data_IF_403663335475
#
_entry.id   IF_403663335475
#
_cell.length_a   1.000
_cell.length_b   1.000
_cell.length_c   1.000
_cell.angle_alpha   90.00
_cell.angle_beta   90.00
_cell.angle_gamma   90.00
#
_symmetry.space_group_name_H-M   'P 1'
#
loop_
_entity.id
_entity.type
_entity.pdbx_description
1 polymer ?
#
# COMPACT_ATOMS: atom_id res chain seq x y z
N UNK A 1 0.23 -12.36 -1.65
CA UNK A 1 -0.23 -11.57 -2.20
C UNK A 1 -0.03 -10.59 -1.82
N UNK A 2 0.16 -9.63 -0.37
CA UNK A 2 0.90 -8.12 -0.69
C UNK A 2 1.90 -7.90 -1.09
N UNK A 3 2.89 -8.64 -0.95
CA UNK A 3 3.92 -8.16 -2.37
C UNK A 3 3.61 -7.92 -3.48
N UNK A 4 2.33 -8.77 -4.26
CA UNK A 4 1.99 -8.73 -5.39
C UNK A 4 1.24 -7.60 -5.58
N UNK A 5 0.82 -6.91 -4.50
CA UNK A 5 -0.34 -5.91 -4.49
C UNK A 5 0.87 -4.39 -4.83
N UNK A 6 1.86 -4.44 -3.29
CA UNK A 6 2.73 -3.39 -4.05
C UNK A 6 3.72 -3.28 -4.86
N UNK A 7 3.84 -4.61 -5.81
CA UNK A 7 4.85 -4.62 -6.92
C UNK A 7 4.05 -4.19 -8.12
N UNK A 8 2.77 -4.21 -8.06
CA UNK A 8 1.74 -4.03 -9.33
C UNK A 8 1.26 -2.47 -8.74
N UNK A 9 1.22 -2.06 -8.11
CA UNK A 9 0.63 -0.87 -7.51
C UNK A 9 1.57 0.65 -6.63
N UNK A 10 2.86 0.27 -7.09
CA UNK A 10 3.93 1.36 -6.00
C UNK A 10 3.31 2.32 -6.93
N UNK A 11 3.77 3.35 -6.26
CA UNK A 11 3.99 3.83 -4.98
C UNK A 11 2.67 3.57 -3.86
N UNK A 12 2.53 2.49 -3.22
CA UNK A 12 1.17 2.47 -2.30
C UNK A 12 1.38 2.50 -0.55
N UNK A 13 0.33 3.18 -0.16
CA UNK A 13 0.21 3.16 1.50
C UNK A 13 -0.74 1.91 2.17
N UNK A 14 0.07 1.43 3.24
CA UNK A 14 -0.49 0.49 4.19
C UNK A 14 -1.87 0.32 3.74
N UNK A 15 -2.50 1.78 3.93
CA UNK A 15 -3.88 0.95 3.75
C UNK A 15 -4.53 1.24 2.21
N UNK A 16 -3.97 1.61 1.66
CA UNK A 16 -4.14 1.43 -0.14
C UNK A 16 -4.17 -0.54 0.15
N UNK A 17 -3.26 -0.89 0.48
CA UNK A 17 -3.12 -2.24 0.68
C UNK A 17 -4.15 -3.29 1.04
N UNK A 18 -4.08 -2.62 2.16
CA UNK A 18 -5.52 -2.97 3.13
C UNK A 18 -7.00 -2.82 2.67
N UNK A 19 -7.27 -1.95 1.64
CA UNK A 19 -8.76 -1.95 0.89
C UNK A 19 -8.48 -2.39 -0.47
N UNK A 20 -7.59 -3.23 -0.91
CA UNK A 20 -7.20 -4.13 -1.83
C UNK A 20 -7.57 -5.60 -1.37
N UNK A 21 -7.08 -5.73 -0.03
CA UNK A 21 -6.77 -7.03 0.08
C UNK A 21 -7.94 -7.03 1.39
N UNK A 22 -8.86 -6.11 1.92
CA UNK A 22 -9.90 -6.11 2.49
C UNK A 22 -9.42 -6.23 3.94
N UNK A 23 -8.50 -6.82 4.23
CA UNK A 23 -8.19 -7.65 5.65
C UNK A 23 -6.56 -6.91 6.13
N UNK A 24 -6.04 -6.50 7.45
CA UNK A 24 -4.70 -5.91 7.53
C UNK A 24 -3.92 -6.15 7.43
N UNK A 25 -2.60 -5.83 6.77
CA UNK A 25 -1.67 -6.44 6.31
C UNK A 25 0.00 -5.86 7.05
N UNK A 26 0.02 -5.25 8.38
CA UNK A 26 1.04 -4.57 9.23
C UNK A 26 2.40 -5.41 9.22
N UNK A 27 1.69 -6.38 10.10
CA UNK A 27 2.74 -7.86 10.01
C UNK A 27 3.19 -8.16 8.93
N UNK A 28 2.44 -8.18 7.55
CA UNK A 28 3.39 -9.14 6.31
C UNK A 28 4.40 -7.60 5.94
N UNK A 29 3.70 -6.36 5.63
CA UNK A 29 4.67 -5.62 5.03
C UNK A 29 6.22 -5.18 6.13
N UNK A 30 5.82 -5.47 7.71
CA UNK A 30 6.99 -5.42 8.28
C UNK A 30 7.92 -6.44 7.94
N UNK A 31 7.36 -8.15 7.54
CA UNK A 31 7.93 -8.96 7.34
C UNK A 31 8.82 -8.58 5.67
N UNK A 32 8.49 -8.39 4.76
CA UNK A 32 8.73 -8.02 3.53
C UNK A 32 9.73 -7.09 3.63
N UNK A 33 9.51 -5.67 4.52
CA UNK A 33 10.55 -4.43 4.81
C UNK A 33 11.88 -5.16 5.17
N UNK A 34 12.04 -5.91 6.72
CA UNK A 34 13.08 -6.86 6.90
C UNK A 34 13.60 -7.85 6.24
N UNK A 35 12.78 -8.26 5.30
CA UNK A 35 13.41 -9.30 4.16
C UNK A 35 13.93 -8.49 3.08
N UNK A 36 13.80 -6.85 3.01
CA UNK A 36 14.24 -6.30 2.09
C UNK A 36 13.98 -6.19 0.78
N UNK A 37 12.60 -6.92 0.42
CA UNK A 37 11.73 -7.11 -0.55
C UNK A 37 11.02 -5.54 -0.74
N UNK A 38 10.64 -5.05 0.21
CA UNK A 38 9.75 -3.66 -0.09
C UNK A 38 10.19 -2.55 1.62
N UNK A 39 10.66 -1.66 0.66
CA UNK A 39 10.70 -0.28 1.44
C UNK A 39 10.20 1.14 0.93
N UNK A 40 10.14 2.24 2.36
CA UNK A 40 9.65 3.51 2.15
C UNK A 40 10.00 3.77 0.59
N UNK A 41 9.52 4.34 -0.11
CA UNK A 41 9.98 5.32 -1.29
C UNK A 41 9.22 6.62 -1.29
N UNK A 42 8.56 7.10 -0.27
CA UNK A 42 8.94 8.24 0.20
C UNK A 42 6.93 8.38 1.09
N UNK A 43 6.16 9.77 1.22
CA UNK A 43 5.27 9.42 1.78
C UNK A 43 4.24 10.63 1.36
N UNK A 44 3.01 9.94 0.95
CA UNK A 44 1.85 10.66 0.60
C UNK A 44 1.77 12.06 1.18
N UNK A 45 1.27 12.85 0.66
CA UNK A 45 1.29 14.86 0.70
C UNK A 45 -0.17 14.26 0.82
N UNK A 46 -0.69 14.11 2.13
CA UNK A 46 -2.38 14.29 2.71
C UNK A 46 -2.05 14.36 4.09
N UNK A 47 -3.27 14.57 4.49
CA UNK A 47 -3.30 14.70 6.26
C UNK A 47 -2.43 13.16 6.53
N UNK A 48 -1.38 13.18 7.77
CA UNK A 48 -1.31 12.44 8.38
C UNK A 48 0.48 11.59 7.62
N UNK A 49 0.69 12.14 6.70
CA UNK A 49 1.63 11.52 5.99
C UNK A 49 2.29 10.20 5.96
N UNK A 50 1.41 9.55 5.26
CA UNK A 50 1.32 7.78 5.40
C UNK A 50 2.50 7.44 4.17
N UNK A 51 3.15 6.61 4.99
CA UNK A 51 4.86 6.01 4.15
C UNK A 51 4.03 5.03 2.55
N UNK A 52 4.85 5.65 1.81
CA UNK A 52 4.37 5.02 0.64
C UNK A 52 5.08 3.98 0.28
N UNK A 53 5.66 2.47 -0.02
CA UNK A 53 5.52 1.27 0.26
C UNK A 53 5.62 1.05 -1.27
N UNK A 54 7.29 0.30 -1.56
CA UNK A 54 7.51 -0.25 -2.65
C UNK A 54 8.42 -1.24 -3.52
N UNK A 55 8.77 -1.94 -4.35
CA UNK A 55 9.80 -3.05 -4.61
C UNK A 55 11.03 -2.46 -4.36
N UNK A 56 12.26 -3.34 -3.91
CA UNK A 56 13.88 -3.32 -4.16
C UNK A 56 13.91 -3.68 -5.15
N UNK A 57 15.23 -3.53 -5.53
CA UNK A 57 16.51 -4.17 -6.18
C UNK A 57 16.30 -5.72 -6.05
N UNK A 58 16.62 -6.01 -4.78
CA UNK A 58 16.47 -7.51 -4.29
C UNK A 58 15.09 -8.14 -4.57
N UNK A 59 13.85 -7.48 -4.48
CA UNK A 59 12.76 -8.28 -4.69
C UNK A 59 12.85 -8.70 -6.23
N UNK A 60 13.56 -7.82 -7.38
CA UNK A 60 13.94 -7.70 -9.12
C UNK A 60 15.22 -8.67 -8.83
N UNK A 61 16.06 -9.16 -8.21
CA UNK A 61 16.97 -10.18 -8.24
C UNK A 61 16.24 -11.60 -7.58
N UNK A 62 14.91 -11.56 -6.72
CA UNK A 62 14.76 -12.68 -6.58
C UNK A 62 13.53 -13.03 -7.76
N UNK A 63 12.74 -12.44 -8.29
CA UNK A 63 11.70 -12.37 -9.08
C UNK A 63 12.61 -12.35 -10.64
N UNK A 64 14.25 -12.52 -11.00
CA UNK A 64 14.97 -12.53 -11.67
C UNK A 64 14.43 -11.33 -12.76
N UNK A 65 14.17 -10.17 -12.84
CA UNK A 65 13.50 -9.17 -13.25
C UNK A 65 14.88 -7.97 -13.30
N UNK A 66 14.81 -7.41 -14.36
CA UNK A 66 16.00 -6.47 -14.43
C UNK A 66 15.17 -5.02 -13.91
N UNK A 67 14.02 -5.06 -14.32
CA UNK A 67 12.88 -3.85 -14.34
C UNK A 67 11.74 -4.12 -13.37
N UNK A 68 11.34 -2.92 -13.17
CA UNK A 68 9.49 -3.37 -12.58
C UNK A 68 8.94 -3.50 -13.25
N UNK A 69 9.21 -2.79 -14.66
CA UNK A 69 8.27 -2.80 -16.28
C UNK A 69 8.27 -3.89 -16.62
N UNK A 70 9.04 -4.82 -16.23
CA UNK A 70 9.06 -6.31 -16.74
C UNK A 70 8.80 -7.49 -15.87
N UNK A 71 7.28 -6.77 -15.10
CA UNK A 71 6.53 -7.62 -14.18
C UNK A 71 5.32 -8.35 -15.60
N UNK A 72 5.11 -9.55 -15.21
CA UNK A 72 4.15 -10.09 -16.04
C UNK A 72 2.75 -9.52 -15.77
N UNK A 73 1.76 -8.86 -17.22
CA UNK A 73 0.77 -8.35 -17.06
C UNK A 73 -0.34 -9.11 -15.98
N UNK A 74 -0.90 -8.68 -15.53
CA UNK A 74 -2.20 -8.98 -13.82
C UNK A 74 -3.13 -10.10 -15.08
N UNK A 75 -3.63 -11.49 -14.85
CA UNK A 75 -4.37 -12.13 -15.41
C UNK A 75 -5.38 -11.93 -16.03
N UNK A 76 -6.17 -11.78 -17.01
CA UNK A 76 -7.35 -11.64 -17.21
C UNK A 76 -9.09 -12.01 -16.29
N UNK A 77 -8.65 -10.62 -16.36
CA UNK A 77 -10.13 -10.70 -14.48
C UNK A 77 -9.23 -10.72 -13.31
N UNK A 78 -8.37 -10.09 -13.18
CA UNK A 78 -8.02 -9.50 -11.79
C UNK A 78 -8.22 -8.09 -11.68
N UNK A 79 -9.16 -7.79 -11.33
CA UNK A 79 -9.63 -6.64 -10.49
C UNK A 79 -9.04 -6.20 -9.25
N UNK A 80 -8.27 -5.22 -9.52
CA UNK A 80 -7.58 -4.52 -8.15
C UNK A 80 -8.58 -3.25 -8.07
N UNK A 81 -9.32 -2.99 -6.89
CA UNK A 81 -10.15 -2.25 -7.07
C UNK A 81 -9.15 -0.26 -7.29
N UNK A 82 -9.26 0.67 -8.06
CA UNK A 82 -9.05 1.58 -8.14
C UNK A 82 -9.31 2.26 -6.96
N UNK A 83 -8.44 2.38 -5.84
CA UNK A 83 -8.31 3.63 -4.90
C UNK A 83 -8.73 5.14 -4.98
N UNK A 84 -10.02 5.49 -4.86
CA UNK A 84 -9.67 6.88 -5.12
C UNK A 84 -8.25 7.34 -4.29
N UNK A 85 -8.02 8.43 -5.05
CA UNK A 85 -6.40 9.07 -4.78
C UNK A 85 -6.93 10.04 -3.74
N UNK A 86 -8.33 10.18 -2.90
CA UNK A 86 -8.32 11.10 -1.60
C UNK A 86 -9.33 10.01 -0.74
N UNK A 87 -9.57 8.56 -0.45
CA UNK A 87 -10.15 8.33 0.60
C UNK A 87 -9.61 8.00 1.65
N UNK A 88 -9.12 9.49 2.49
CA UNK A 88 -8.69 9.78 3.63
C UNK A 88 -9.80 11.07 4.10
N UNK A 89 -10.81 11.05 3.63
CA UNK A 89 -12.21 11.52 4.62
C UNK A 89 -12.09 10.41 5.67
N UNK A 90 -11.30 11.49 6.74
CA UNK A 90 -11.48 11.53 8.38
C UNK A 90 -13.08 11.35 8.52
N UNK A 91 -14.15 10.08 8.41
CA UNK A 91 -15.09 10.68 9.47
C UNK A 91 -14.88 11.38 10.49
N UNK A 92 -15.51 12.79 10.68
CA UNK A 92 -15.07 13.37 11.81
C UNK A 92 -15.56 13.00 12.99
N UNK A 93 -14.53 12.54 13.93
CA UNK A 93 -14.75 11.77 15.40
C UNK A 93 -15.73 12.45 15.46
N UNK A 94 -17.35 11.96 15.98
CA UNK A 94 -18.34 12.85 16.16
C UNK A 94 -17.70 13.66 17.26
N UNK A 95 -17.71 14.83 17.04
CA UNK A 95 -17.89 16.18 18.25
C UNK A 95 -18.48 15.83 19.62
N UNK A 96 -17.74 15.75 20.61
CA UNK A 96 -18.32 15.64 21.66
C UNK A 96 -19.47 16.60 21.98
N UNK A 97 -21.21 16.33 21.76
CA UNK A 97 -22.24 16.59 22.17
C UNK A 97 -22.11 17.74 23.26
N UNK A 98 -22.04 19.00 23.43
CA UNK A 98 -21.67 19.46 24.06
C UNK A 98 -22.13 20.16 26.10
N UNK A 99 -21.17 19.00 26.80
CA UNK A 99 -21.41 18.64 28.27
C UNK A 99 -21.10 20.29 28.50
N UNK A 100 -22.22 21.66 28.07
CA UNK A 100 -22.30 22.61 28.63
C UNK A 100 -24.16 22.85 29.09
N UNK A 101 -23.80 22.83 30.28
CA UNK A 101 -24.70 23.64 31.34
C UNK A 101 -26.07 22.76 31.74
#
# INVERSE_FOLDING_TARGET
ETLAIVAYRQPLTRAGVEAIRGVNCEAVLDSLERRGLVAEVGRQDTPGHPRLFGTTLRFLEVVGLERVEDLPPLPEGTVIPELPAERWEEEPAPLPEEAAT
#
